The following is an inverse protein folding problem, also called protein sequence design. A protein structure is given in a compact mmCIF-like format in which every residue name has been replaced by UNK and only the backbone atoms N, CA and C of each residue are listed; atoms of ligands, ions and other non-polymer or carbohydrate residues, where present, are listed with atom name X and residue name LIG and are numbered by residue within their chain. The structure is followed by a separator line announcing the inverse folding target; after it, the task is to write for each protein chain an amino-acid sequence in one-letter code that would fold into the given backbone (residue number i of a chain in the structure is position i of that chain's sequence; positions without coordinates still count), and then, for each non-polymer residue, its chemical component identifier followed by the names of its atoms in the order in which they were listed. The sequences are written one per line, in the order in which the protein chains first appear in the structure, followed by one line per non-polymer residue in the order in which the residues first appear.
data_IF_710416914198
#
_entry.id   IF_710416914198
#
_cell.length_a   1.000
_cell.length_b   1.000
_cell.length_c   1.000
_cell.angle_alpha   90.00
_cell.angle_beta   90.00
_cell.angle_gamma   90.00
#
_symmetry.space_group_name_H-M   'P 1'
#
loop_
_entity.id
_entity.type
_entity.pdbx_description
1 polymer ?
#
# COMPACT_ATOMS: atom_id res chain seq x y z
N UNK A 1 8.33 -13.91 10.98
CA UNK A 1 8.10 -13.47 9.50
C UNK A 1 8.43 -12.30 9.52
N UNK A 2 8.90 -11.73 8.35
CA UNK A 2 9.07 -10.26 7.92
C UNK A 2 7.58 -10.06 7.38
N UNK A 3 7.10 -9.17 7.59
CA UNK A 3 6.05 -8.55 6.68
C UNK A 3 6.44 -7.14 5.65
N UNK A 4 6.21 -7.56 4.55
CA UNK A 4 6.53 -7.02 3.42
C UNK A 4 5.42 -6.55 2.66
N UNK A 5 4.40 -5.57 2.86
CA UNK A 5 2.92 -4.98 2.70
C UNK A 5 2.91 -4.84 0.92
N UNK A 6 4.05 -4.90 0.60
CA UNK A 6 4.25 -4.99 -1.20
C UNK A 6 5.22 -5.25 -1.93
N UNK A 7 5.33 -6.32 -2.69
CA UNK A 7 6.04 -6.48 -3.50
C UNK A 7 5.66 -6.61 -5.04
N UNK A 8 6.35 -6.54 -5.84
CA UNK A 8 6.16 -7.09 -7.42
C UNK A 8 6.89 -8.54 -7.48
N UNK A 9 7.84 -9.33 -7.02
CA UNK A 9 8.64 -10.30 -6.79
C UNK A 9 8.67 -10.59 -5.29
N UNK A 10 7.29 -11.68 -4.63
CA UNK A 10 7.44 -12.15 -3.63
C UNK A 10 8.32 -13.70 -3.85
N UNK A 11 8.90 -13.30 -2.48
CA UNK A 11 10.15 -14.72 -2.30
C UNK A 11 10.07 -15.37 -0.52
N UNK A 12 9.29 -15.10 0.23
CA UNK A 12 9.15 -14.76 1.30
C UNK A 12 7.67 -15.11 1.93
N UNK A 13 7.72 -15.74 2.97
CA UNK A 13 5.85 -16.49 3.36
C UNK A 13 5.06 -15.01 3.68
N UNK A 14 5.77 -13.84 4.68
CA UNK A 14 5.34 -12.86 4.81
C UNK A 14 5.33 -11.26 3.46
N UNK A 15 5.58 -11.97 2.03
CA UNK A 15 5.31 -10.89 1.23
C UNK A 15 4.43 -11.08 0.54
N UNK A 16 3.21 -9.90 0.26
CA UNK A 16 2.29 -9.47 -0.39
C UNK A 16 2.65 -9.23 -1.50
N UNK A 17 2.64 -10.28 -2.12
CA UNK A 17 2.63 -9.66 -3.82
C UNK A 17 1.74 -9.02 -4.55
N UNK A 18 1.66 -7.99 -5.23
CA UNK A 18 1.21 -7.24 -5.88
C UNK A 18 0.69 -7.97 -7.15
N UNK A 19 -0.89 -8.41 -7.50
CA UNK A 19 -1.23 -8.69 -8.96
C UNK A 19 -2.15 -8.09 -9.19
N UNK A 20 -1.78 -7.72 -10.84
CA UNK A 20 -2.81 -6.95 -12.06
C UNK A 20 -3.85 -8.36 -12.07
N UNK A 21 -5.10 -7.61 -12.53
CA UNK A 21 -6.21 -8.53 -13.05
C UNK A 21 -6.22 -9.82 -14.10
N UNK A 22 -4.99 -9.89 -14.92
CA UNK A 22 -4.78 -10.82 -15.44
C UNK A 22 -3.72 -11.88 -14.90
N UNK A 23 -3.29 -11.84 -13.57
CA UNK A 23 -2.43 -12.55 -13.10
C UNK A 23 -3.20 -13.66 -12.71
N UNK A 24 -2.42 -14.96 -12.51
CA UNK A 24 -3.16 -15.59 -11.69
C UNK A 24 -2.48 -15.96 -10.72
N UNK A 25 -3.21 -16.20 -9.45
CA UNK A 25 -2.54 -16.47 -7.88
C UNK A 25 -1.98 -17.45 -7.40
N UNK A 26 -0.74 -17.04 -7.21
CA UNK A 26 0.09 -18.34 -6.30
C UNK A 26 -0.30 -18.50 -4.98
N UNK A 27 -0.05 -19.57 -4.27
CA UNK A 27 -0.15 -19.79 -2.96
C UNK A 27 0.35 -18.90 -1.93
N UNK A 28 0.74 -17.55 -2.27
CA UNK A 28 1.20 -16.51 -1.81
C UNK A 28 0.66 -16.02 -1.28
N UNK A 29 0.74 -15.10 -0.20
CA UNK A 29 -0.07 -13.65 -0.15
C UNK A 29 -0.25 -12.76 -1.07
N UNK A 30 -1.43 -11.87 -1.29
CA UNK A 30 -1.17 -10.83 -2.56
C UNK A 30 -2.49 -9.95 -2.36
N UNK A 31 -2.09 -8.57 -2.56
CA UNK A 31 -2.95 -8.07 -3.27
C UNK A 31 -3.55 -7.67 -4.87
N UNK A 32 -4.79 -7.47 -4.75
CA UNK A 32 -5.47 -7.17 -6.02
C UNK A 32 -6.29 -6.18 -6.18
N UNK A 33 -5.46 -5.05 -7.33
CA UNK A 33 -6.31 -3.99 -8.05
C UNK A 33 -5.57 -3.88 -9.00
N UNK A 34 -6.52 -2.63 -10.26
CA UNK A 34 -6.23 -1.60 -11.29
C UNK A 34 -5.41 -0.57 -10.88
N UNK A 35 -4.00 -0.90 -11.37
CA UNK A 35 -3.12 0.21 -11.51
C UNK A 35 -3.41 1.35 -12.30
N UNK A 36 -3.43 2.61 -12.06
CA UNK A 36 -3.76 3.57 -12.79
C UNK A 36 -3.11 3.43 -13.78
N UNK A 37 -1.82 3.26 -13.94
CA UNK A 37 -1.25 2.57 -15.57
C UNK A 37 -1.74 1.69 -16.47
N UNK A 38 -2.62 1.13 -16.09
CA UNK A 38 -2.86 0.10 -16.64
C UNK A 38 -4.39 -0.47 -16.72
N UNK A 39 -5.55 0.90 -16.13
CA UNK A 39 -6.70 1.22 -16.62
C UNK A 39 -6.90 0.67 -18.14
N UNK A 40 -7.75 0.05 -18.79
CA UNK A 40 -7.83 -0.41 -19.85
C UNK A 40 -9.26 0.40 -20.20
N UNK A 41 -9.97 0.78 -21.33
CA UNK A 41 -11.24 1.21 -21.42
C UNK A 41 -12.57 0.37 -21.24
N UNK A 42 -12.26 -0.87 -21.01
CA UNK A 42 -13.40 -2.24 -20.35
C UNK A 42 -12.95 -2.21 -19.18
N UNK A 43 -12.48 -1.65 -17.59
CA UNK A 43 -12.21 -1.78 -16.87
C UNK A 43 -13.11 -2.32 -15.85
N UNK A 44 -14.19 -2.24 -16.08
CA UNK A 44 -15.18 -3.06 -15.95
C UNK A 44 -15.43 -4.46 -15.99
N UNK A 45 -14.33 -5.30 -16.48
CA UNK A 45 -14.38 -6.69 -16.77
C UNK A 45 -12.86 -6.64 -15.93
N UNK A 46 -12.07 -6.23 -16.11
CA UNK A 46 -10.77 -6.09 -14.77
C UNK A 46 -11.51 -6.19 -13.64
N UNK A 47 -12.41 -5.37 -13.25
CA UNK A 47 -12.60 -4.87 -12.15
C UNK A 47 -13.67 -5.96 -11.42
N UNK A 48 -14.74 -7.04 -12.74
CA UNK A 48 -15.24 -8.25 -12.33
C UNK A 48 -14.12 -9.89 -11.79
N UNK A 49 -12.77 -9.09 -12.93
CA UNK A 49 -11.57 -10.16 -12.47
C UNK A 49 -11.03 -9.67 -10.57
N UNK A 50 -10.54 -8.94 -10.12
CA UNK A 50 -10.23 -8.06 -9.41
C UNK A 50 -11.32 -8.35 -8.31
N UNK A 51 -12.76 -8.62 -8.43
CA UNK A 51 -13.79 -9.31 -7.31
C UNK A 51 -13.60 -10.55 -7.24
N UNK A 52 -13.33 -11.05 -8.01
CA UNK A 52 -13.65 -12.24 -8.21
C UNK A 52 -12.39 -13.32 -7.50
N UNK A 53 -10.94 -12.78 -7.65
CA UNK A 53 -9.72 -13.13 -7.20
C UNK A 53 -9.61 -12.83 -5.78
N UNK A 54 -10.45 -11.43 -5.44
CA UNK A 54 -10.50 -11.13 -3.97
C UNK A 54 -10.92 -12.00 -3.13
N UNK A 55 -11.69 -12.83 -3.29
CA UNK A 55 -12.00 -13.64 -2.12
C UNK A 55 -11.63 -14.81 -2.14
N UNK A 56 -10.50 -14.77 -2.58
CA UNK A 56 -9.31 -15.59 -1.59
C UNK A 56 -8.71 -15.74 -0.25
N UNK A 57 -8.75 -16.07 0.60
CA UNK A 57 -8.42 -16.33 1.61
C UNK A 57 -6.69 -16.11 1.48
N UNK A 58 -5.66 -15.61 0.97
CA UNK A 58 -4.52 -14.99 0.36
C UNK A 58 -4.44 -13.52 -0.08
N UNK A 59 -5.64 -13.95 -0.27
CA UNK A 59 -5.71 -11.87 -1.08
C UNK A 59 -5.94 -11.30 0.44
N UNK A 60 -4.91 -10.34 0.95
CA UNK A 60 -4.72 -9.61 1.94
C UNK A 60 -5.51 -8.60 2.01
N UNK A 61 -5.12 -7.42 0.90
CA UNK A 61 -5.66 -5.94 0.64
C UNK A 61 -5.73 -6.15 -0.58
N UNK A 62 -6.73 -4.72 -1.08
CA UNK A 62 -7.61 -4.32 -2.71
C UNK A 62 -6.18 -3.47 -3.10
N UNK A 63 -6.11 -3.57 -4.28
CA UNK A 63 -5.03 -2.44 -4.96
C UNK A 63 -3.98 -3.93 -4.77
N UNK A 64 -2.63 -2.87 -5.84
CA UNK A 64 -2.36 -1.62 -5.93
C UNK A 64 -3.17 -0.50 -6.93
N UNK A 65 -4.01 0.58 -6.43
CA UNK A 65 -5.02 1.10 -6.78
C UNK A 65 -4.83 2.47 -6.09
N UNK A 66 -5.47 3.42 -7.21
CA UNK A 66 -5.50 5.04 -7.03
C UNK A 66 -5.10 5.89 -7.73
N UNK A 67 -4.36 7.16 -7.67
CA UNK A 67 -4.58 8.15 -8.95
C UNK A 67 -2.89 8.22 -8.86
N UNK A 68 -2.65 8.65 -10.76
CA UNK A 68 -1.27 9.30 -10.97
C UNK A 68 -2.02 10.26 -11.77
N UNK A 69 -1.08 11.55 -11.63
CA UNK A 69 -1.45 12.89 -13.01
C UNK A 69 -0.33 12.67 -14.07
N UNK A 70 0.35 11.45 -13.64
CA UNK A 70 1.83 11.40 -14.50
C UNK A 70 1.77 10.31 -16.08
N UNK A 71 0.53 9.72 -15.95
CA UNK A 71 -0.15 8.71 -16.71
C UNK A 71 -1.16 9.72 -18.01
N UNK A 72 -1.69 9.23 -19.22
CA UNK A 72 -2.65 9.65 -20.08
C UNK A 72 -4.07 9.09 -19.55
N UNK A 73 -4.33 8.16 -18.74
CA UNK A 73 -5.42 8.06 -18.55
C UNK A 73 -6.19 9.61 -17.48
N UNK A 74 -7.12 9.68 -18.16
CA UNK A 74 -8.09 10.93 -17.08
C UNK A 74 -7.78 10.51 -15.80
N UNK A 75 -7.86 11.68 -15.19
CA UNK A 75 -7.95 11.95 -13.89
C UNK A 75 -9.47 11.62 -13.28
N UNK A 76 -10.66 11.65 -14.13
CA UNK A 76 -11.94 11.05 -13.95
C UNK A 76 -12.47 9.87 -14.08
N UNK A 77 -11.49 8.78 -15.44
CA UNK A 77 -11.65 7.52 -15.04
C UNK A 77 -10.86 7.19 -13.87
N UNK A 78 -9.56 7.57 -13.67
CA UNK A 78 -8.83 7.10 -12.78
C UNK A 78 -9.65 6.99 -11.61
N UNK A 79 -10.81 8.19 -10.86
CA UNK A 79 -11.09 8.63 -9.74
C UNK A 79 -12.13 7.24 -9.64
N UNK A 80 -13.12 7.20 -10.88
CA UNK A 80 -13.86 5.89 -10.66
C UNK A 80 -13.51 4.84 -10.81
N UNK A 81 -12.66 4.39 -10.87
CA UNK A 81 -11.72 3.01 -10.82
C UNK A 81 -11.69 3.17 -9.56
N UNK A 82 -10.75 4.41 -9.10
CA UNK A 82 -10.27 3.82 -7.41
C UNK A 82 -12.04 3.62 -6.20
N UNK A 83 -12.64 4.87 -7.19
CA UNK A 83 -14.05 4.31 -6.10
C UNK A 83 -14.33 3.13 -6.06
N UNK A 84 -14.45 2.36 -7.27
CA UNK A 84 -14.34 1.13 -6.66
C UNK A 84 -14.01 0.30 -6.39
N UNK A 85 -12.69 0.15 -6.31
CA UNK A 85 -11.72 -0.41 -5.19
C UNK A 85 -12.08 0.04 -3.81
N UNK A 86 -12.42 1.33 -3.18
CA UNK A 86 -13.00 1.39 -1.89
C UNK A 86 -14.26 0.57 -1.55
N UNK A 87 -14.98 1.10 -2.42
CA UNK A 87 -16.38 0.10 -2.53
C UNK A 87 -16.25 -1.02 -1.87
N UNK A 88 -15.36 -1.97 -2.64
CA UNK A 88 -15.17 -3.39 -2.67
C UNK A 88 -14.48 -3.33 -1.43
N UNK A 89 -12.87 -2.58 -0.60
CA UNK A 89 -12.64 -3.10 0.02
C UNK A 89 -13.00 -3.14 1.83
N UNK A 90 -14.56 -1.76 1.77
CA UNK A 90 -15.29 -2.12 2.60
C UNK A 90 -16.03 -3.02 2.80
N UNK A 91 -16.90 -3.65 1.59
CA UNK A 91 -17.65 -5.12 1.15
C UNK A 91 -16.81 -6.08 1.79
N UNK A 92 -16.05 -6.17 1.92
CA UNK A 92 -14.79 -7.54 1.72
C UNK A 92 -14.09 -7.27 3.25
N UNK A 93 -14.31 -6.26 3.89
CA UNK A 93 -13.56 -5.86 4.92
C UNK A 93 -11.86 -5.87 5.02
N UNK A 94 -11.25 -5.89 3.69
CA UNK A 94 -9.71 -5.89 3.24
C UNK A 94 -9.16 -4.05 3.41
N UNK A 95 -7.99 -4.19 4.05
CA UNK A 95 -7.27 -2.89 3.54
C UNK A 95 -7.05 -2.31 2.35
N UNK A 96 -6.81 -1.07 2.15
CA UNK A 96 -6.21 -0.54 0.63
C UNK A 96 -4.97 -0.54 0.62
N UNK A 97 -4.31 -0.61 -0.48
CA UNK A 97 -2.56 0.07 -1.14
C UNK A 97 -3.00 0.64 -2.08
N UNK A 98 -2.43 1.98 -1.94
CA UNK A 98 -2.86 3.20 -2.64
C UNK A 98 -1.55 3.70 -3.40
N UNK A 99 -1.80 3.76 -4.80
CA UNK A 99 -0.81 4.40 -5.59
C UNK A 99 -1.03 5.77 -5.63
N UNK A 100 0.07 6.62 -5.60
CA UNK A 100 -0.31 7.84 -5.32
C UNK A 100 0.71 9.32 -6.20
N UNK A 101 0.55 10.03 -7.00
CA UNK A 101 1.33 10.55 -7.16
C UNK A 101 0.75 11.75 -8.17
N UNK A 102 1.45 13.16 -7.09
CA UNK A 102 1.04 14.36 -7.51
C UNK A 102 -0.68 14.25 -7.17
N UNK A 103 -1.44 13.64 -6.43
CA UNK A 103 -2.50 13.57 -6.34
C UNK A 103 -3.27 13.08 -5.18
N UNK A 104 -2.29 13.36 -4.21
CA UNK A 104 -2.37 13.57 -2.62
C UNK A 104 -3.90 14.21 -1.82
N UNK A 105 -4.19 15.09 -2.34
CA UNK A 105 -5.51 16.10 -2.08
C UNK A 105 -6.31 15.74 -2.42
N UNK A 106 -6.67 15.07 -3.54
CA UNK A 106 -7.47 14.37 -4.25
C UNK A 106 -8.12 12.66 -3.44
N UNK A 107 -6.78 11.79 -3.23
CA UNK A 107 -6.87 10.90 -2.53
C UNK A 107 -7.68 11.23 -1.24
N UNK A 108 -7.50 12.20 -0.27
CA UNK A 108 -7.75 12.99 0.74
C UNK A 108 -9.07 13.55 0.94
N UNK A 109 -9.21 14.04 -0.42
CA UNK A 109 -10.81 14.24 -0.36
C UNK A 109 -11.41 12.65 -0.67
N UNK A 110 -11.39 12.04 -1.26
CA UNK A 110 -11.85 10.35 -1.41
C UNK A 110 -11.83 10.24 -0.18
N UNK A 111 -10.66 10.06 0.61
CA UNK A 111 -10.76 9.39 2.23
C UNK A 111 -12.02 10.00 3.41
N UNK A 112 -12.09 11.84 2.99
CA UNK A 112 -13.34 12.05 3.54
C UNK A 112 -14.87 11.62 3.47
N UNK A 113 -14.86 12.00 1.99
CA UNK A 113 -15.93 12.05 1.30
C UNK A 113 -16.73 10.17 1.57
N UNK A 114 -16.04 9.48 1.46
CA UNK A 114 -16.20 7.79 1.59
C UNK A 114 -16.57 7.49 3.07
N UNK A 115 -15.63 8.62 3.73
CA UNK A 115 -14.64 7.71 5.54
C UNK A 115 -15.14 6.74 5.86
N UNK A 116 -13.76 5.66 4.94
CA UNK A 116 -14.24 4.25 5.44
C UNK A 116 -13.62 4.17 6.70
N UNK A 117 -13.96 2.70 6.90
CA UNK A 117 -13.48 1.96 7.95
C UNK A 117 -12.56 1.27 7.58
N UNK A 118 -11.96 0.92 6.71
CA UNK A 118 -10.99 -0.01 6.30
C UNK A 118 -9.84 1.16 5.94
N UNK A 119 -8.68 0.37 6.61
CA UNK A 119 -7.45 1.10 6.34
C UNK A 119 -6.67 1.40 5.36
N UNK A 120 -6.37 2.89 5.14
CA UNK A 120 -5.63 3.21 3.65
C UNK A 120 -4.19 3.00 4.09
N UNK A 121 -3.36 3.12 3.04
CA UNK A 121 -2.25 2.83 3.68
C UNK A 121 -1.48 2.97 1.84
N UNK A 122 -0.84 4.71 1.40
CA UNK A 122 -0.29 4.85 0.77
C UNK A 122 1.47 4.27 0.67
N UNK A 123 1.75 3.84 -0.68
CA UNK A 123 2.94 2.73 -0.85
C UNK A 123 3.53 3.67 -1.29
N UNK A 124 5.25 3.46 -1.37
CA UNK A 124 6.11 3.95 -1.96
C UNK A 124 6.15 5.91 -1.43
N UNK A 125 5.98 5.91 0.02
CA UNK A 125 6.25 7.43 0.25
C UNK A 125 7.22 7.71 0.36
N UNK A 126 7.31 8.83 -0.52
CA UNK A 126 9.24 9.42 -0.40
C UNK A 126 8.78 10.62 -0.35
N UNK A 127 7.94 11.87 0.58
CA UNK A 127 7.31 12.70 0.13
C UNK A 127 8.12 13.35 0.91
N UNK A 128 7.72 14.96 1.97
CA UNK A 128 8.17 15.36 2.75
C UNK A 128 7.53 15.45 4.20
N UNK A 129 7.72 16.01 5.27
CA UNK A 129 6.87 15.15 6.36
C UNK A 129 5.68 16.46 6.15
N UNK A 130 5.87 17.56 5.82
CA UNK A 130 4.17 18.09 5.89
C UNK A 130 2.96 16.98 5.12
N UNK A 131 3.39 16.58 4.05
CA UNK A 131 2.72 15.93 3.16
C UNK A 131 2.00 14.61 4.09
N UNK A 132 2.97 13.53 5.12
CA UNK A 132 3.10 12.97 5.56
C UNK A 132 1.88 13.13 6.84
N UNK A 133 2.00 14.31 7.31
CA UNK A 133 1.51 14.86 8.47
C UNK A 133 -0.37 15.32 8.13
N UNK A 134 -0.45 15.60 6.81
CA UNK A 134 -1.70 15.50 6.37
C UNK A 134 -2.38 14.46 5.96
N UNK A 135 -1.36 13.60 5.33
CA UNK A 135 -1.74 12.21 5.21
C UNK A 135 -2.23 11.09 6.40
N UNK A 136 -1.46 11.64 7.64
CA UNK A 136 -1.61 10.80 8.84
C UNK A 136 -2.80 11.15 9.58
N UNK A 137 -3.04 12.86 9.33
CA UNK A 137 -4.25 13.30 10.10
C UNK A 137 -5.57 12.86 9.24
N UNK A 138 -5.64 12.52 8.27
CA UNK A 138 -6.75 11.83 7.61
C UNK A 138 -6.56 10.35 7.48
N UNK A 139 -6.30 9.55 8.46
CA UNK A 139 -6.12 8.34 8.67
C UNK A 139 -5.59 7.32 7.79
N UNK A 140 -4.50 8.08 6.77
CA UNK A 140 -3.94 7.13 6.02
C UNK A 140 -2.66 7.38 6.12
N UNK A 141 -2.74 5.61 6.05
CA UNK A 141 -1.04 4.98 6.61
C UNK A 141 0.04 5.45 5.65
N UNK A 142 1.42 5.37 6.18
CA UNK A 142 2.54 5.46 4.99
C UNK A 142 3.45 3.83 5.27
N UNK A 143 3.42 3.49 3.66
CA UNK A 143 4.77 2.43 3.71
C UNK A 143 6.47 2.77 3.08
N UNK A 144 7.06 2.76 3.54
CA UNK A 144 8.56 2.67 3.39
C UNK A 144 8.91 1.93 2.77
N UNK A 145 9.60 1.93 1.87
CA UNK A 145 10.51 1.17 0.75
C UNK A 145 12.07 1.71 0.96
N UNK A 146 13.39 0.88 -0.31
CA UNK A 146 14.17 1.31 -0.33
C UNK A 146 14.88 2.53 -0.04
N UNK A 147 14.30 3.53 -0.59
CA UNK A 147 14.47 5.06 -0.10
C UNK A 147 14.94 5.31 1.21
N UNK A 148 14.70 4.70 2.92
CA UNK A 148 14.82 4.80 3.78
C UNK A 148 15.95 4.44 3.94
N UNK A 149 16.64 3.68 3.55
CA UNK A 149 18.50 3.86 3.20
C UNK A 149 19.41 4.63 3.06
N UNK A 150 18.56 5.97 2.65
CA UNK A 150 19.73 6.67 2.52
C UNK A 150 19.12 8.04 2.35
N UNK A 151 17.57 7.87 2.81
CA UNK A 151 17.25 9.85 2.51
C UNK A 151 17.37 9.87 4.30
N UNK A 152 17.82 10.78 4.65
CA UNK A 152 17.67 11.46 6.20
C UNK A 152 16.31 11.80 6.60
N UNK A 153 15.79 12.69 5.85
CA UNK A 153 14.34 13.36 5.90
C UNK A 153 13.58 12.14 6.16
N UNK A 154 13.66 10.77 5.38
CA UNK A 154 12.36 9.67 5.52
C UNK A 154 12.91 9.41 7.09
N UNK A 155 14.06 8.96 7.27
CA UNK A 155 14.27 8.25 8.56
C UNK A 155 14.16 9.44 10.10
N UNK A 156 14.20 10.80 9.63
CA UNK A 156 13.57 11.55 10.46
C UNK A 156 12.17 11.86 10.77
N UNK A 157 11.78 11.65 9.50
CA UNK A 157 10.33 11.17 9.38
C UNK A 157 9.36 9.93 10.72
N UNK A 158 9.85 8.72 10.34
CA UNK A 158 9.73 7.14 10.45
C UNK A 158 10.42 7.21 12.32
N UNK A 159 11.60 7.93 12.83
CA UNK A 159 11.66 8.20 14.28
C UNK A 159 10.38 8.91 15.01
N UNK A 160 9.81 9.79 14.21
CA UNK A 160 8.99 10.37 14.76
C UNK A 160 7.57 9.90 14.67
N UNK A 161 6.82 8.71 13.90
CA UNK A 161 6.08 8.00 13.95
C UNK A 161 5.63 7.15 15.01
N UNK A 162 4.23 7.18 14.98
CA UNK A 162 3.40 6.06 16.07
C UNK A 162 3.71 4.52 14.93
N UNK A 163 4.19 4.07 15.84
CA UNK A 163 4.25 2.25 15.44
C UNK A 163 3.34 1.85 14.55
N UNK A 164 1.85 2.22 14.96
CA UNK A 164 0.79 2.21 14.00
C UNK A 164 0.21 2.88 12.34
N UNK A 165 1.46 3.84 12.79
CA UNK A 165 0.82 5.30 11.07
C UNK A 165 1.99 4.68 10.16
N UNK A 166 2.78 3.60 10.28
CA UNK A 166 3.60 2.99 9.02
C UNK A 166 3.66 1.44 8.79
N UNK A 167 4.23 1.09 7.77
CA UNK A 167 4.36 0.11 7.09
C UNK A 167 5.73 -0.33 6.48
N UNK A 168 6.29 -1.09 5.95
CA UNK A 168 7.90 -1.85 5.14
C UNK A 168 7.53 -2.49 3.91
N UNK A 169 8.38 -2.17 3.18
CA UNK A 169 7.89 -2.40 1.63
C UNK A 169 9.60 -2.80 0.94
N UNK A 170 9.26 -3.48 -0.52
CA UNK A 170 9.99 -3.80 -0.92
C UNK A 170 9.62 -3.24 -2.43
N UNK A 171 8.28 -2.95 -2.80
CA UNK A 171 8.19 -2.48 -4.15
C UNK A 171 8.43 -3.52 -5.42
N UNK A 172 9.07 -2.53 -6.38
CA UNK A 172 9.93 -3.42 -7.56
C UNK A 172 11.60 -3.83 -7.16
N UNK A 173 11.90 -3.39 -5.59
CA UNK A 173 13.17 -3.13 -5.54
C UNK A 173 13.76 -4.85 -5.38
N UNK A 174 14.83 -5.24 -6.00
CA UNK A 174 15.76 -5.79 -5.29
C UNK A 174 16.80 -6.48 -3.98
N UNK A 175 16.41 -5.62 -2.87
CA UNK A 175 16.92 -4.84 -1.78
C UNK A 175 15.79 -6.24 -1.18
N UNK A 176 16.63 -6.98 -0.14
CA UNK A 176 16.07 -7.68 0.95
C UNK A 176 14.73 -7.13 1.55
N UNK A 177 13.92 -7.28 2.48
CA UNK A 177 12.75 -6.43 2.94
C UNK A 177 13.60 -6.11 4.09
N UNK A 178 13.89 -7.46 5.28
CA UNK A 178 15.24 -7.33 6.17
C UNK A 178 16.26 -6.08 6.25
N UNK A 179 17.02 -5.95 5.63
CA UNK A 179 17.51 -4.77 5.41
C UNK A 179 16.78 -3.59 5.65
N UNK A 180 15.53 -3.41 5.19
CA UNK A 180 14.87 -2.17 5.87
C UNK A 180 14.38 -2.15 6.85
N UNK A 181 13.96 -3.58 7.49
CA UNK A 181 13.78 -3.69 9.13
C UNK A 181 14.93 -3.10 10.08
N UNK A 182 16.11 -3.84 9.65
CA UNK A 182 17.24 -3.74 10.21
C UNK A 182 17.10 -2.04 10.27
N UNK A 183 17.27 -1.56 8.93
CA UNK A 183 17.38 0.05 9.45
C UNK A 183 16.52 0.98 10.11
N UNK A 184 15.45 0.34 9.94
CA UNK A 184 14.36 1.23 10.62
C UNK A 184 14.29 0.41 12.31
N UNK A 185 14.41 -0.50 12.54
CA UNK A 185 14.85 -1.13 14.25
C UNK A 185 16.13 0.31 14.55
N UNK A 186 17.30 0.23 13.81
CA UNK A 186 18.51 1.46 14.06
C UNK A 186 17.85 2.84 14.36
N UNK A 187 17.18 3.41 13.79
CA UNK A 187 16.43 4.49 13.72
C UNK A 187 15.51 4.67 14.78
N UNK A 188 14.60 3.76 15.18
CA UNK A 188 14.02 3.57 16.48
C UNK A 188 14.35 3.14 17.45
N UNK A 189 16.03 2.82 17.73
CA UNK A 189 16.19 2.35 19.26
C UNK A 189 15.60 1.13 19.19
N UNK A 190 14.96 0.32 18.59
CA UNK A 190 14.38 -1.08 19.25
C UNK A 190 14.96 -2.24 18.62
N UNK A 191 15.02 -3.61 18.65
CA UNK A 191 15.27 -4.87 18.30
C UNK A 191 14.22 -4.78 16.99
N UNK A 192 14.67 -5.81 16.38
CA UNK A 192 14.03 -6.16 14.94
C UNK A 192 12.67 -7.32 14.83
N UNK A 193 13.04 -7.72 16.13
CA UNK A 193 12.24 -8.72 16.55
C UNK A 193 10.61 -8.28 17.02
N UNK A 194 11.45 -6.79 17.60
CA UNK A 194 9.87 -5.83 18.16
C UNK A 194 9.03 -5.27 17.50
N UNK A 195 10.09 -4.89 16.27
CA UNK A 195 9.34 -4.33 15.31
C UNK A 195 8.71 -5.17 14.12
N UNK A 196 9.08 -6.39 13.88
CA UNK A 196 8.69 -7.71 13.34
C UNK A 196 6.83 -7.86 13.76
N UNK A 197 7.08 -7.80 14.96
CA UNK A 197 5.56 -8.13 15.99
C UNK A 197 4.57 -6.71 15.83
N UNK A 198 5.28 -5.93 16.31
CA UNK A 198 4.13 -4.71 15.70
C UNK A 198 3.12 -4.54 14.78
N UNK A 199 4.33 -4.72 13.21
CA UNK A 199 4.05 -4.61 12.01
C UNK A 199 2.80 -5.59 11.72
N UNK A 200 3.03 -7.08 12.14
CA UNK A 200 2.58 -8.29 11.96
C UNK A 200 1.00 -8.27 12.92
N UNK A 201 1.31 -7.77 14.33
CA UNK A 201 -0.27 -7.29 14.69
C UNK A 201 -0.96 -5.82 14.20
N UNK A 202 -0.43 -5.15 13.41
CA UNK A 202 -1.42 -4.61 12.85
C UNK A 202 -1.83 -4.92 11.93
N UNK A 203 -1.38 -5.86 10.88
CA UNK A 203 -2.25 -6.81 10.08
C UNK A 203 -3.14 -7.89 10.07
N UNK A 204 -3.17 -8.49 11.24
CA UNK A 204 -3.78 -9.55 11.77
C UNK A 204 -3.61 -11.01 11.17
N UNK A 205 -2.04 -10.88 10.93
CA UNK A 205 -1.17 -12.09 10.39
C UNK A 205 -0.69 -12.69 11.36
#
# INVERSE_FOLDING_TARGET
MYLNIHTHNAVNQGDIQNYFPQDTPLSHYFSIGIHPWFIAENWDLQMQEVIKKSQSENCKLIGECGLDKNVLTRLDIQTAVFEQHILLSEEIKKPLIIHCVKSFSEVIALRKRFAPRQMWILHGFQKNEQIACELLKNNIKLSFGKAILYKIELQKLVFSLSDADFFLETDDSSIKIEEIYEKVAQIRNISVEKLKKTQLSLFNL
#
